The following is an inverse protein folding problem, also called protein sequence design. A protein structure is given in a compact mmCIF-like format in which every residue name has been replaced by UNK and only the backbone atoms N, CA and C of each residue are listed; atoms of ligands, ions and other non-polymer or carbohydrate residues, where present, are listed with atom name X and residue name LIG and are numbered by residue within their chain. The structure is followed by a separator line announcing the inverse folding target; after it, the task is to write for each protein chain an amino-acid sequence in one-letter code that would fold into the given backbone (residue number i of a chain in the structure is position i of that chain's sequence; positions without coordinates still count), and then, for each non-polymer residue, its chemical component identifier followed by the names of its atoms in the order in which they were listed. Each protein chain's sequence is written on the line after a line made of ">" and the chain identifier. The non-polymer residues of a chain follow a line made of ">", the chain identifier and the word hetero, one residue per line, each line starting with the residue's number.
data_IF_692304111737
#
_entry.id   IF_692304111737
#
_cell.length_a   1.000
_cell.length_b   1.000
_cell.length_c   1.000
_cell.angle_alpha   90.00
_cell.angle_beta   90.00
_cell.angle_gamma   90.00
#
_symmetry.space_group_name_H-M   'P 1'
#
loop_
_entity.id
_entity.type
_entity.pdbx_description
1 polymer ?
#
# COMPACT_ATOMS: atom_id res chain seq x y z
N UNK A 1 13.39 -21.43 12.65
CA UNK A 1 12.77 -23.06 12.32
C UNK A 1 11.40 -21.84 12.25
N UNK A 2 11.00 -20.80 11.05
CA UNK A 2 9.34 -20.81 11.13
C UNK A 2 8.73 -21.12 9.85
N UNK A 3 7.54 -21.35 9.80
CA UNK A 3 7.01 -21.76 8.70
C UNK A 3 5.38 -22.38 9.37
N UNK A 4 4.54 -22.49 8.27
CA UNK A 4 3.19 -23.24 8.53
C UNK A 4 3.32 -24.22 7.25
N UNK A 5 2.55 -25.22 8.15
CA UNK A 5 2.56 -26.62 7.36
C UNK A 5 0.97 -26.43 6.36
N UNK A 6 0.42 -26.73 5.50
CA UNK A 6 -0.84 -26.82 4.96
C UNK A 6 -0.59 -28.15 4.65
N UNK A 7 -1.93 -28.92 4.80
CA UNK A 7 -2.06 -30.23 4.29
C UNK A 7 -3.34 -29.82 3.11
N UNK A 8 -3.08 -30.49 1.55
CA UNK A 8 -3.84 -30.40 0.82
C UNK A 8 -4.96 -31.60 1.23
N UNK A 9 -6.42 -31.39 0.29
CA UNK A 9 -7.18 -32.64 -0.11
C UNK A 9 -6.63 -34.27 -0.57
N UNK A 10 -5.64 -34.09 -1.15
CA UNK A 10 -5.18 -35.22 -1.48
C UNK A 10 -3.69 -35.57 -0.29
N UNK A 11 -3.50 -35.37 0.90
CA UNK A 11 -3.06 -35.80 1.92
C UNK A 11 -1.43 -35.28 1.86
N UNK A 12 -1.08 -34.39 0.59
CA UNK A 12 -0.27 -33.68 0.44
C UNK A 12 0.30 -32.24 1.43
N UNK A 13 1.20 -32.59 2.02
CA UNK A 13 2.23 -31.86 3.36
C UNK A 13 3.12 -30.53 2.53
N UNK A 14 2.37 -29.38 2.40
CA UNK A 14 3.54 -28.30 2.63
C UNK A 14 3.91 -27.72 3.32
N UNK A 15 5.06 -27.36 3.38
CA UNK A 15 5.74 -26.22 4.13
C UNK A 15 5.83 -24.89 3.55
N UNK A 16 5.67 -24.08 3.86
CA UNK A 16 5.48 -22.40 3.85
C UNK A 16 6.28 -22.03 4.64
N UNK A 17 7.41 -21.67 4.45
CA UNK A 17 8.96 -20.96 5.04
C UNK A 17 8.43 -19.41 5.41
N UNK A 18 7.12 -18.73 4.46
CA UNK A 18 7.06 -17.57 4.81
C UNK A 18 5.66 -17.58 4.35
N UNK A 19 4.96 -17.33 5.86
CA UNK A 19 3.30 -17.84 5.06
C UNK A 19 2.82 -16.29 4.82
N UNK A 20 3.41 -15.25 5.35
CA UNK A 20 2.88 -13.93 5.02
C UNK A 20 3.60 -13.51 3.38
N UNK A 21 4.20 -13.66 2.68
CA UNK A 21 4.94 -13.04 1.52
C UNK A 21 4.37 -14.02 0.46
N UNK A 22 3.99 -15.42 0.82
CA UNK A 22 3.11 -16.36 -0.13
C UNK A 22 1.79 -16.13 -0.19
N UNK A 23 1.59 -15.75 0.61
CA UNK A 23 -0.12 -15.69 0.98
C UNK A 23 -1.02 -14.28 0.68
N UNK A 24 0.11 -13.12 0.19
CA UNK A 24 0.30 -11.81 -0.41
C UNK A 24 0.10 -11.95 -1.70
N UNK A 25 0.87 -12.54 -2.52
CA UNK A 25 0.70 -12.85 -3.97
C UNK A 25 -0.43 -13.63 -4.39
N UNK A 26 -1.09 -14.54 -3.88
CA UNK A 26 -2.40 -15.10 -4.07
C UNK A 26 -3.79 -13.84 -3.94
N UNK A 27 -4.13 -13.35 -4.91
CA UNK A 27 -4.85 -12.55 -5.65
C UNK A 27 -6.28 -12.82 -4.54
N UNK A 28 -6.43 -14.30 -4.06
CA UNK A 28 -7.91 -15.05 -3.32
C UNK A 28 -7.68 -15.24 -2.12
N UNK A 29 -7.76 -14.84 -1.12
CA UNK A 29 -7.72 -16.51 -0.16
C UNK A 29 -7.88 -17.60 -0.59
N UNK A 30 -7.97 -18.65 -0.19
CA UNK A 30 -8.28 -19.83 -0.92
C UNK A 30 -9.50 -20.52 0.23
N UNK A 31 -9.74 -20.07 0.63
CA UNK A 31 -11.07 -19.96 1.95
C UNK A 31 -11.68 -18.57 2.21
N UNK A 32 -12.73 -18.35 2.18
CA UNK A 32 -13.00 -17.43 3.28
C UNK A 32 -13.60 -17.82 4.52
N UNK A 33 -12.82 -17.17 5.23
CA UNK A 33 -12.58 -17.09 6.45
C UNK A 33 -10.96 -18.02 7.55
N UNK A 34 -10.17 -17.65 6.39
CA UNK A 34 -8.96 -18.35 6.87
C UNK A 34 -8.29 -17.04 7.64
N UNK A 35 -8.04 -17.50 9.27
CA UNK A 35 -7.73 -15.42 9.85
C UNK A 35 -5.98 -15.82 9.33
N UNK A 36 -5.59 -15.20 8.58
CA UNK A 36 -4.38 -14.26 8.27
C UNK A 36 -3.88 -13.42 9.73
N UNK A 37 -2.70 -14.71 9.62
CA UNK A 37 -2.15 -13.89 11.26
C UNK A 37 -2.28 -12.20 11.36
N UNK A 38 -2.24 -11.91 12.82
CA UNK A 38 -2.27 -10.66 12.80
C UNK A 38 -0.90 -9.69 12.04
N UNK A 39 -0.97 -8.70 11.34
CA UNK A 39 0.07 -8.39 9.96
C UNK A 39 0.68 -9.42 8.63
N UNK A 40 -0.79 -10.18 8.49
CA UNK A 40 -0.97 -10.78 7.21
C UNK A 40 -1.97 -9.87 6.35
N UNK A 41 -2.46 -9.13 6.67
CA UNK A 41 -3.71 -8.40 5.55
C UNK A 41 -2.97 -7.02 5.54
N UNK A 42 -2.89 -6.79 3.69
CA UNK A 42 -2.12 -5.32 3.71
C UNK A 42 -2.46 -4.26 4.63
N UNK A 43 -1.42 -3.69 5.05
CA UNK A 43 -1.32 -2.31 5.51
C UNK A 43 -2.83 -1.04 4.42
N UNK A 44 -3.05 -0.29 5.15
CA UNK A 44 -4.13 0.53 4.36
C UNK A 44 -3.35 2.50 4.85
N UNK A 45 -3.55 2.95 3.68
CA UNK A 45 -3.47 4.34 3.64
C UNK A 45 -4.59 5.11 4.56
N UNK A 46 -4.69 6.11 5.48
CA UNK A 46 -5.80 6.31 5.98
C UNK A 46 -5.95 8.07 5.75
N UNK A 47 -6.52 8.78 4.98
CA UNK A 47 -6.45 10.23 5.53
C UNK A 47 -7.42 10.35 6.79
N UNK A 48 -6.81 11.11 7.93
CA UNK A 48 -7.85 11.57 9.23
C UNK A 48 -8.56 12.08 8.94
N UNK A 49 -9.04 13.66 8.59
CA UNK A 49 -9.49 14.12 8.47
C UNK A 49 -11.06 13.72 8.29
N UNK A 50 -11.37 12.76 7.19
CA UNK A 50 -12.82 12.41 6.62
C UNK A 50 -12.77 10.83 7.23
N UNK A 51 -11.29 10.24 7.86
CA UNK A 51 -11.44 8.80 8.69
C UNK A 51 -11.62 7.68 6.92
N UNK A 52 -10.73 8.25 5.59
CA UNK A 52 -11.17 7.94 4.33
C UNK A 52 -9.68 6.39 4.23
N UNK A 53 -10.77 5.61 3.98
CA UNK A 53 -9.08 4.46 3.68
C UNK A 53 -8.83 4.95 1.65
N UNK A 54 -7.67 5.19 1.66
CA UNK A 54 -7.19 5.40 -0.33
C UNK A 54 -6.95 4.39 -0.91
N UNK A 55 -8.15 4.40 -1.63
CA UNK A 55 -8.31 2.44 -2.57
C UNK A 55 -8.04 2.77 -3.89
N UNK A 56 -7.42 4.60 -4.27
CA UNK A 56 -7.24 4.76 -5.51
C UNK A 56 -6.25 5.92 -5.79
N UNK A 57 -5.60 5.76 -6.86
CA UNK A 57 -4.82 7.39 -7.37
C UNK A 57 -5.69 8.68 -6.87
N UNK A 58 -7.07 8.35 -7.95
CA UNK A 58 -7.34 9.56 -7.68
C UNK A 58 -8.55 10.57 -6.26
N UNK A 59 -8.49 9.36 -5.72
CA UNK A 59 -8.70 9.76 -4.04
C UNK A 59 -7.28 10.47 -3.27
N UNK A 60 -6.49 9.21 -3.43
CA UNK A 60 -4.69 10.29 -2.86
C UNK A 60 -4.96 11.62 -3.70
N UNK A 61 -4.84 11.32 -5.18
CA UNK A 61 -4.51 12.93 -5.78
C UNK A 61 -5.49 13.98 -4.82
N UNK A 62 -6.82 13.78 -5.01
CA UNK A 62 -7.80 14.43 -4.65
C UNK A 62 -7.19 14.96 -2.95
N UNK A 63 -7.15 14.43 -1.68
CA UNK A 63 -6.59 14.67 -0.80
C UNK A 63 -5.65 15.23 -0.78
N UNK A 64 -4.24 14.79 -1.59
CA UNK A 64 -3.02 15.82 -1.39
C UNK A 64 -3.23 17.23 -1.87
N UNK A 65 -4.06 17.14 -2.98
CA UNK A 65 -4.49 18.47 -3.62
C UNK A 65 -5.03 19.19 -2.51
N UNK A 66 -6.22 18.90 -1.82
CA UNK A 66 -6.33 19.92 -0.39
C UNK A 66 -5.22 20.03 -0.03
N UNK A 67 -4.49 19.48 0.24
CA UNK A 67 -2.66 20.12 1.03
C UNK A 67 -1.51 20.62 0.49
N UNK A 68 -2.65 21.03 -1.07
CA UNK A 68 -1.18 21.95 -1.69
C UNK A 68 -0.20 20.86 -2.57
N UNK A 69 -1.20 19.79 -2.64
CA UNK A 69 0.34 19.08 -3.53
C UNK A 69 -0.28 19.14 -4.97
N UNK A 70 0.63 19.41 -5.86
CA UNK A 70 0.28 19.36 -7.08
C UNK A 70 0.84 17.89 -8.49
N UNK A 71 -0.27 17.46 -9.29
CA UNK A 71 0.72 16.83 -10.21
C UNK A 71 2.27 16.81 -10.54
N UNK A 72 3.31 16.43 -10.60
CA UNK A 72 4.13 16.81 -11.21
C UNK A 72 4.53 16.05 -12.57
N UNK A 73 4.59 16.19 -13.59
CA UNK A 73 4.96 15.47 -14.92
C UNK A 73 6.10 15.91 -14.97
N UNK A 74 6.92 14.59 -15.10
CA UNK A 74 8.85 14.89 -15.21
C UNK A 74 8.05 14.04 -16.85
N UNK A 75 9.06 14.38 -18.04
CA UNK A 75 9.09 13.89 -19.12
C UNK A 75 10.05 12.69 -18.88
N UNK A 76 10.83 12.62 -17.88
CA UNK A 76 12.13 11.55 -17.40
C UNK A 76 11.44 10.40 -16.98
N UNK A 77 10.49 10.03 -16.62
CA UNK A 77 10.15 9.20 -15.78
C UNK A 77 9.01 8.93 -15.92
N UNK A 78 8.11 8.31 -17.03
CA UNK A 78 7.16 8.06 -17.79
C UNK A 78 6.23 6.71 -16.75
N UNK A 79 7.09 6.20 -16.21
CA UNK A 79 6.88 4.66 -15.57
C UNK A 79 6.45 5.36 -13.90
N UNK A 80 6.24 6.47 -13.56
CA UNK A 80 6.23 7.15 -12.03
C UNK A 80 5.17 8.30 -12.57
N UNK A 81 4.24 8.14 -11.52
CA UNK A 81 3.55 9.28 -10.88
C UNK A 81 3.96 10.18 -9.77
N UNK A 82 3.98 11.37 -9.52
CA UNK A 82 4.98 12.30 -9.26
C UNK A 82 3.78 13.31 -8.56
N UNK A 83 4.23 13.53 -7.14
CA UNK A 83 3.02 14.48 -6.61
C UNK A 83 4.56 15.70 -6.12
N UNK A 84 4.35 16.98 -6.31
CA UNK A 84 4.79 18.10 -5.55
C UNK A 84 4.70 18.85 -4.52
N UNK A 85 4.65 19.44 -3.56
CA UNK A 85 3.98 20.26 -2.49
C UNK A 85 3.64 21.79 -3.06
N UNK A 86 5.14 22.53 -3.75
CA UNK A 86 4.97 23.74 -4.65
C UNK A 86 6.33 24.20 -5.16
N UNK A 87 6.30 24.90 -5.91
CA UNK A 87 7.68 25.00 -6.84
C UNK A 87 8.72 25.60 -5.85
N UNK A 88 8.94 25.89 -4.86
CA UNK A 88 9.83 26.28 -3.86
C UNK A 88 10.17 25.41 -2.67
N UNK A 89 9.77 24.44 -3.17
CA UNK A 89 9.31 23.41 -1.51
C UNK A 89 10.20 21.83 -2.00
N UNK A 90 11.48 21.56 -2.22
CA UNK A 90 11.84 20.13 -2.29
C UNK A 90 11.30 18.99 -2.36
N UNK A 91 9.58 18.99 -1.48
CA UNK A 91 9.31 17.74 -1.00
C UNK A 91 8.37 17.22 -2.34
N UNK A 92 9.46 15.91 -2.93
CA UNK A 92 8.00 14.89 -3.96
C UNK A 92 7.86 13.52 -3.80
N UNK A 93 6.99 13.28 -3.89
CA UNK A 93 6.39 12.19 -3.86
C UNK A 93 6.08 11.12 -4.93
N UNK A 94 7.01 10.25 -4.98
CA UNK A 94 7.22 9.36 -6.25
C UNK A 94 6.56 7.75 -6.13
N UNK A 95 5.29 7.87 -6.92
CA UNK A 95 4.27 6.69 -6.93
C UNK A 95 4.70 5.52 -8.15
N UNK A 96 4.29 4.19 -8.06
CA UNK A 96 4.13 3.44 -9.28
C UNK A 96 3.00 4.25 -10.11
N UNK A 97 3.08 4.19 -11.24
CA UNK A 97 1.43 4.36 -12.20
C UNK A 97 0.41 3.54 -12.15
N UNK A 98 0.63 2.24 -11.59
CA UNK A 98 -0.19 1.19 -11.12
C UNK A 98 -0.95 1.31 -9.95
N UNK A 99 -1.91 1.46 -9.02
CA UNK A 99 -2.31 1.18 -8.17
C UNK A 99 -1.60 -0.38 -7.25
N UNK A 100 -1.89 -1.06 -7.96
CA UNK A 100 -1.54 -2.62 -7.65
C UNK A 100 0.26 -2.85 -6.99
N UNK A 101 0.68 -2.01 -7.27
CA UNK A 101 2.24 -1.62 -7.38
C UNK A 101 2.45 -0.89 -6.47
N UNK A 102 1.52 -0.04 -5.28
CA UNK A 102 1.24 0.37 -4.39
C UNK A 102 1.54 -0.35 -2.75
N UNK A 103 2.88 -0.09 -2.45
CA UNK A 103 3.71 -0.92 -1.31
C UNK A 103 3.31 0.20 -0.04
N UNK A 104 4.07 -0.35 0.82
CA UNK A 104 4.37 0.10 2.26
C UNK A 104 5.12 1.21 2.45
N UNK A 105 6.50 1.07 1.41
CA UNK A 105 7.39 2.63 1.16
C UNK A 105 6.27 3.40 1.04
N UNK A 106 5.88 3.41 -0.09
CA UNK A 106 4.81 4.55 -0.92
C UNK A 106 4.47 5.42 0.00
N UNK A 107 2.81 4.10 0.41
CA UNK A 107 2.48 4.48 1.83
C UNK A 107 3.20 5.91 2.58
N UNK A 108 4.24 5.18 3.56
CA UNK A 108 5.32 5.83 4.52
C UNK A 108 5.78 6.84 4.46
N UNK A 109 5.91 7.23 3.17
CA UNK A 109 6.62 8.47 2.03
C UNK A 109 5.37 9.42 2.23
N UNK A 110 4.47 9.15 1.94
CA UNK A 110 3.10 10.16 1.84
C UNK A 110 2.82 10.72 3.43
N UNK A 111 3.50 9.57 4.50
CA UNK A 111 3.20 9.75 5.76
C UNK A 111 3.80 10.48 6.69
N UNK A 112 4.85 10.63 6.51
CA UNK A 112 5.77 10.87 6.44
C UNK A 112 6.10 12.41 5.96
N UNK A 113 5.41 12.58 5.05
CA UNK A 113 5.31 14.00 4.18
C UNK A 113 4.41 15.22 4.89
N UNK A 114 2.95 14.16 5.19
CA UNK A 114 1.89 14.61 5.37
C UNK A 114 1.56 13.98 6.67
N UNK A 115 2.66 14.09 8.01
CA UNK A 115 2.07 13.31 9.57
C UNK A 115 0.53 13.53 9.97
N UNK A 116 0.45 14.94 9.91
CA UNK A 116 -0.57 15.30 11.07
C UNK A 116 -2.25 14.61 9.86
N UNK A 117 -1.91 14.40 8.73
CA UNK A 117 -3.17 14.21 7.76
C UNK A 117 -3.05 12.56 7.41
N UNK A 118 -2.43 11.58 7.10
CA UNK A 118 -2.18 10.98 7.01
C UNK A 118 -1.84 9.33 8.07
N UNK A 119 -2.36 8.21 8.14
CA UNK A 119 -1.85 7.45 8.63
C UNK A 119 -1.88 5.89 8.34
N UNK A 120 -0.93 4.97 8.68
CA UNK A 120 -0.91 3.35 7.81
C UNK A 120 -1.44 2.58 8.92
N UNK A 121 -2.70 2.32 8.94
CA UNK A 121 -3.22 1.27 10.09
C UNK A 121 -3.51 -0.46 9.30
N UNK A 122 -3.42 -0.95 10.07
CA UNK A 122 -3.55 -2.35 10.05
C UNK A 122 -5.32 -2.54 9.66
N UNK A 123 -5.69 -3.11 9.04
CA UNK A 123 -7.32 -3.18 8.47
C UNK A 123 -8.56 -3.95 9.22
#
# INVERSE_FOLDING_TARGET
>A
MSGVWIFDKNGVARLISNPTRESFEQKEPPYPGTATAPGARPRVLVYLPANQIIGSYADLEHRLGELGWTRYHSSNSPDLLQFHRSDTSPHLISLPVNFANFKLLHMYDIVVKNRSYFEVRDP
#
